data_IF_271566243402
#
_entry.id   IF_271566243402
#
_cell.length_a   1.000
_cell.length_b   1.000
_cell.length_c   1.000
_cell.angle_alpha   90.00
_cell.angle_beta   90.00
_cell.angle_gamma   90.00
#
_symmetry.space_group_name_H-M   'P 1'
#
loop_
_entity.id
_entity.type
_entity.pdbx_description
1 polymer ?
#
# COMPACT_ATOMS: atom_id res chain seq x y z
N UNK A 1 49.68 -7.37 -15.09
CA UNK A 1 47.89 -8.14 -14.99
C UNK A 1 47.19 -7.21 -14.52
N UNK A 2 46.66 -5.82 -15.05
CA UNK A 2 45.59 -4.97 -14.31
C UNK A 2 43.76 -5.88 -14.08
N UNK A 3 43.48 -6.47 -13.53
CA UNK A 3 42.29 -6.91 -13.74
C UNK A 3 41.29 -5.32 -13.40
N UNK A 4 40.55 -5.28 -14.43
CA UNK A 4 39.97 -4.43 -14.99
C UNK A 4 38.55 -4.69 -14.06
N UNK A 5 38.14 -3.61 -13.16
CA UNK A 5 36.96 -3.20 -12.36
C UNK A 5 36.40 -3.28 -13.27
N UNK A 6 35.42 -4.16 -13.87
CA UNK A 6 33.95 -4.18 -15.16
C UNK A 6 32.70 -3.95 -13.68
N UNK A 7 32.54 -2.84 -12.96
CA UNK A 7 31.33 -2.30 -12.35
C UNK A 7 30.78 -1.66 -14.17
N UNK A 8 29.86 -2.86 -14.02
CA UNK A 8 29.04 -2.20 -15.20
C UNK A 8 28.07 -1.31 -14.86
N UNK A 9 28.40 0.29 -14.58
CA UNK A 9 26.95 1.10 -15.35
C UNK A 9 26.33 0.57 -16.13
N UNK A 10 25.07 0.16 -15.46
CA UNK A 10 24.01 -0.13 -16.00
C UNK A 10 23.03 1.28 -16.20
N UNK A 11 23.57 1.73 -17.05
CA UNK A 11 22.32 2.81 -18.02
C UNK A 11 21.50 2.23 -17.68
N UNK A 12 20.74 3.14 -16.68
CA UNK A 12 19.40 2.91 -16.63
C UNK A 12 18.28 3.45 -17.25
N UNK A 13 17.24 3.04 -17.97
CA UNK A 13 16.43 4.06 -19.14
C UNK A 13 16.09 5.00 -18.25
N UNK A 14 16.21 6.48 -18.70
CA UNK A 14 15.75 8.00 -18.12
C UNK A 14 14.36 8.20 -18.11
N UNK A 15 13.89 7.12 -18.57
CA UNK A 15 12.23 7.00 -18.75
C UNK A 15 11.57 6.92 -16.98
N UNK A 16 12.16 6.01 -16.55
CA UNK A 16 12.16 5.29 -14.69
C UNK A 16 12.30 6.35 -13.56
N UNK A 17 13.48 7.00 -14.00
CA UNK A 17 13.47 8.49 -13.42
C UNK A 17 12.46 9.29 -13.64
N UNK A 18 11.66 9.80 -14.71
CA UNK A 18 10.92 10.90 -15.22
C UNK A 18 9.27 10.52 -14.36
N UNK A 19 9.12 8.73 -14.70
CA UNK A 19 8.02 8.61 -13.68
C UNK A 19 7.99 8.91 -12.48
N UNK A 20 9.17 9.09 -11.91
CA UNK A 20 9.33 9.06 -10.39
C UNK A 20 9.43 10.34 -9.89
N UNK A 21 9.81 11.37 -10.51
CA UNK A 21 9.57 12.67 -10.71
C UNK A 21 8.45 13.16 -10.68
N UNK A 22 7.42 12.49 -11.59
CA UNK A 22 6.00 13.49 -11.54
C UNK A 22 5.32 12.93 -10.07
N UNK A 23 5.38 11.37 -9.04
CA UNK A 23 4.91 10.85 -8.18
C UNK A 23 4.27 12.35 -6.88
N UNK A 24 5.10 13.60 -6.59
CA UNK A 24 4.94 14.38 -5.59
C UNK A 24 3.62 15.43 -6.12
N UNK A 25 3.89 15.59 -7.52
CA UNK A 25 2.74 16.46 -8.10
C UNK A 25 1.66 16.08 -8.62
N UNK A 26 1.68 14.23 -8.99
CA UNK A 26 0.38 13.65 -8.60
C UNK A 26 -0.27 13.47 -6.99
N UNK A 27 0.48 13.56 -6.39
CA UNK A 27 0.16 13.47 -5.19
C UNK A 27 -0.91 14.87 -4.54
N UNK A 28 0.33 15.98 -5.26
CA UNK A 28 -0.54 17.39 -5.23
C UNK A 28 -1.60 17.87 -5.98
N UNK A 29 -1.85 17.14 -6.65
CA UNK A 29 -3.27 17.35 -7.70
C UNK A 29 -4.31 16.22 -7.20
N UNK A 30 -3.79 15.32 -6.46
CA UNK A 30 -5.12 14.57 -6.02
C UNK A 30 -5.67 15.34 -4.33
N UNK A 31 -4.49 16.07 -3.47
CA UNK A 31 -4.38 16.71 -1.97
C UNK A 31 -5.74 17.48 -2.97
N UNK A 32 -5.33 18.37 -3.49
CA UNK A 32 -5.98 19.71 -4.45
C UNK A 32 -7.15 19.28 -4.64
N UNK A 33 -7.42 18.23 -5.49
CA UNK A 33 -9.10 17.85 -5.89
C UNK A 33 -9.83 17.43 -4.95
N UNK A 34 -8.64 17.03 -3.63
CA UNK A 34 -9.76 16.49 -2.06
C UNK A 34 -10.08 17.37 -1.85
N UNK A 35 -9.36 18.56 -1.20
CA UNK A 35 -9.87 20.02 -0.95
C UNK A 35 -10.86 20.53 -1.36
N UNK A 36 -10.96 20.72 -2.53
CA UNK A 36 -11.98 21.06 -3.25
C UNK A 36 -12.98 20.60 -3.28
N UNK A 37 -13.42 19.06 -3.13
CA UNK A 37 -14.20 17.87 -2.62
C UNK A 37 -15.06 18.52 -0.91
N UNK A 38 -13.83 18.89 -0.47
CA UNK A 38 -14.12 18.87 0.94
C UNK A 38 -14.98 20.34 1.07
N UNK A 39 -14.25 21.85 0.39
CA UNK A 39 -14.62 22.54 0.23
C UNK A 39 -16.27 23.02 -0.26
N UNK A 40 -16.72 21.50 -1.30
CA UNK A 40 -17.84 21.38 -1.58
C UNK A 40 -18.80 20.88 -0.84
N UNK A 41 -18.07 19.76 -0.09
CA UNK A 41 -18.97 19.21 1.24
C UNK A 41 -19.16 20.47 1.73
N UNK A 42 -18.44 20.73 2.71
CA UNK A 42 -18.66 22.27 3.87
C UNK A 42 -19.95 23.26 3.10
N UNK A 43 -19.87 23.69 2.08
CA UNK A 43 -20.91 24.39 1.82
C UNK A 43 -22.19 23.88 1.13
N UNK A 44 -22.24 22.52 1.86
CA UNK A 44 -23.54 21.54 1.56
C UNK A 44 -23.97 20.69 0.02
N UNK A 45 -22.68 20.83 -0.77
CA UNK A 45 -22.78 19.74 -1.57
C UNK A 45 -23.24 18.01 -1.10
N UNK A 46 -24.28 17.81 -2.04
CA UNK A 46 -24.33 16.54 -1.95
C UNK A 46 -23.60 15.54 -1.66
N UNK A 47 -23.46 14.15 -1.49
CA UNK A 47 -22.33 13.15 -2.19
C UNK A 47 -21.47 12.88 -0.85
N UNK A 48 -21.49 13.61 0.70
CA UNK A 48 -20.52 13.40 1.42
C UNK A 48 -20.34 11.87 1.91
N UNK A 49 -19.22 11.48 1.73
CA UNK A 49 -19.10 9.91 1.41
C UNK A 49 -18.53 8.75 2.87
N UNK A 50 -18.63 9.96 3.71
CA UNK A 50 -18.59 9.76 5.33
C UNK A 50 -19.75 10.00 6.12
N UNK A 51 -20.16 8.76 7.34
CA UNK A 51 -20.74 9.58 8.02
C UNK A 51 -22.33 9.13 8.30
N UNK A 52 -23.55 9.82 8.92
CA UNK A 52 -24.66 9.64 9.09
C UNK A 52 -25.56 9.12 8.26
N UNK A 53 -25.13 9.82 7.12
CA UNK A 53 -25.89 9.31 5.47
C UNK A 53 -25.49 8.05 5.07
N UNK A 54 -24.31 7.51 5.43
CA UNK A 54 -23.99 5.83 5.25
C UNK A 54 -24.55 4.50 6.41
N UNK A 55 -25.44 4.37 6.14
CA UNK A 55 -26.20 3.70 6.26
C UNK A 55 -25.19 2.47 6.64
N UNK A 56 -24.52 1.59 5.85
CA UNK A 56 -23.74 0.62 5.92
C UNK A 56 -22.08 0.54 6.80
N UNK A 57 -22.04 1.91 7.57
CA UNK A 57 -21.49 2.38 7.72
C UNK A 57 -20.43 1.72 8.93
N UNK A 58 -21.80 1.54 10.04
CA UNK A 58 -21.67 1.16 11.49
C UNK A 58 -20.94 -0.67 11.04
N UNK A 59 -22.03 -0.93 10.40
CA UNK A 59 -21.92 -2.66 10.13
C UNK A 59 -20.19 -2.95 9.38
N UNK A 60 -20.10 -2.09 8.39
CA UNK A 60 -18.74 -2.23 7.70
C UNK A 60 -17.61 -2.07 8.45
N UNK A 61 -17.68 -1.14 9.69
CA UNK A 61 -16.53 -1.11 10.68
C UNK A 61 -16.07 0.29 10.83
N UNK A 62 -16.27 0.98 9.90
CA UNK A 62 -16.05 2.88 9.91
C UNK A 62 -15.67 3.05 10.93
N UNK A 63 -14.56 3.83 10.61
CA UNK A 63 -14.44 5.09 12.55
C UNK A 63 -15.54 6.21 12.41
N UNK A 64 -15.77 6.93 11.04
CA UNK A 64 -16.39 8.09 11.12
C UNK A 64 -17.67 7.84 10.68
N UNK A 65 -18.43 7.39 11.93
CA UNK A 65 -20.05 6.94 11.67
C UNK A 65 -21.11 8.38 11.95
N UNK A 66 -20.92 8.91 12.69
CA UNK A 66 -21.08 9.91 13.32
C UNK A 66 -21.25 11.39 12.30
N UNK A 67 -19.69 11.05 11.67
CA UNK A 67 -18.91 12.89 11.12
C UNK A 67 -20.77 13.88 10.22
N UNK A 68 -20.65 14.52 10.26
CA UNK A 68 -21.35 15.55 9.21
C UNK A 68 -20.48 16.49 8.74
N UNK A 69 -21.37 16.43 7.28
CA UNK A 69 -20.09 17.27 6.34
C UNK A 69 -19.79 18.25 6.46
N UNK A 70 -20.88 19.08 7.49
CA UNK A 70 -20.06 20.78 7.40
C UNK A 70 -19.27 20.87 8.41
N UNK A 71 -19.45 19.86 9.48
CA UNK A 71 -17.75 19.52 10.46
C UNK A 71 -16.69 18.97 9.52
N UNK A 72 -16.64 18.00 8.83
CA UNK A 72 -15.40 17.29 8.67
C UNK A 72 -15.28 18.00 6.77
N UNK A 73 -15.97 18.70 5.59
CA UNK A 73 -15.73 19.33 5.08
C UNK A 73 -14.39 20.49 5.38
N UNK A 74 -14.58 20.93 6.23
CA UNK A 74 -13.70 22.17 6.41
C UNK A 74 -12.61 21.75 6.61
N UNK A 75 -12.65 20.33 7.76
CA UNK A 75 -11.10 19.59 7.99
C UNK A 75 -10.77 19.20 6.55
N UNK A 76 -11.10 18.24 5.61
CA UNK A 76 -10.28 18.11 4.76
C UNK A 76 -10.56 19.02 3.15
N UNK A 77 -10.71 19.99 3.60
CA UNK A 77 -10.48 21.17 2.77
C UNK A 77 -8.97 21.72 3.18
N UNK A 78 -8.72 21.81 4.43
CA UNK A 78 -7.69 22.62 5.06
C UNK A 78 -6.64 21.65 5.06
N UNK A 79 -6.72 20.31 5.07
CA UNK A 79 -5.63 18.85 4.54
C UNK A 79 -5.41 18.71 3.48
N UNK A 80 -6.49 18.85 2.54
CA UNK A 80 -5.77 19.15 0.92
C UNK A 80 -5.15 19.99 0.38
N UNK A 81 -5.55 21.52 0.98
CA UNK A 81 -4.42 22.60 1.07
C UNK A 81 -3.42 22.42 1.51
N UNK A 82 -2.80 21.77 2.57
CA UNK A 82 -2.09 21.77 3.82
C UNK A 82 -0.92 20.21 2.55
N UNK A 83 -1.88 19.58 2.23
CA UNK A 83 -1.38 18.18 0.95
C UNK A 83 -0.51 19.06 0.35
N UNK A 84 -1.80 19.82 -0.44
CA UNK A 84 -0.78 20.29 -2.15
C UNK A 84 0.44 21.11 -1.67
N UNK A 85 -0.08 22.20 -0.57
CA UNK A 85 1.60 22.98 -0.08
C UNK A 85 2.51 21.85 -0.18
N UNK A 86 2.22 21.08 1.05
CA UNK A 86 3.53 19.77 1.50
C UNK A 86 4.13 19.12 -0.12
N UNK A 87 3.08 18.12 -0.50
CA UNK A 87 3.79 17.62 -1.67
C UNK A 87 4.85 18.49 -2.87
N UNK A 88 3.94 19.64 -3.10
CA UNK A 88 5.21 20.99 -3.82
C UNK A 88 6.20 20.87 -2.50
N UNK A 89 5.90 21.45 -1.49
CA UNK A 89 7.49 21.78 -1.29
C UNK A 89 8.34 20.32 -0.85
N UNK A 90 8.30 18.92 -1.26
CA UNK A 90 8.96 17.55 -1.34
C UNK A 90 9.14 17.87 -2.66
N UNK A 91 8.76 18.74 -4.22
CA UNK A 91 9.60 18.33 -4.90
C UNK A 91 11.16 19.27 -4.90
N UNK A 92 11.37 19.93 -3.80
CA UNK A 92 13.05 20.28 -3.90
C UNK A 92 13.49 20.07 -2.03
N UNK A 93 14.62 19.90 -2.18
CA UNK A 93 15.36 19.55 -1.19
C UNK A 93 15.23 20.39 -0.03
N UNK A 94 15.47 20.13 1.16
CA UNK A 94 15.38 21.12 1.93
C UNK A 94 16.62 21.13 2.80
N UNK A 95 17.83 22.21 3.56
CA UNK A 95 18.55 21.67 4.14
C UNK A 95 18.67 21.85 5.64
N UNK A 96 16.97 22.06 5.86
CA UNK A 96 16.77 22.23 7.02
C UNK A 96 15.90 21.13 7.66
N UNK A 97 17.04 20.08 8.72
CA UNK A 97 16.43 19.37 9.13
C UNK A 97 15.26 19.25 9.76
N UNK A 98 14.81 20.09 10.73
CA UNK A 98 13.40 20.15 11.01
C UNK A 98 12.05 20.28 9.92
N UNK A 99 12.35 21.00 8.90
CA UNK A 99 11.57 21.50 7.52
C UNK A 99 11.76 20.15 6.56
N UNK A 100 12.25 19.03 6.97
CA UNK A 100 12.61 18.17 6.20
C UNK A 100 11.29 17.23 6.86
N UNK A 101 12.02 16.62 8.11
CA UNK A 101 11.26 15.71 9.78
C UNK A 101 9.36 16.36 9.19
N UNK A 102 9.27 17.61 9.68
CA UNK A 102 7.68 18.01 9.22
C UNK A 102 7.22 17.48 8.07
N UNK A 103 8.10 17.82 6.75
CA UNK A 103 7.30 17.27 5.71
C UNK A 103 6.77 15.83 5.37
N UNK A 104 7.95 15.03 5.76
CA UNK A 104 7.95 13.21 6.35
C UNK A 104 6.96 13.03 6.99
N UNK A 105 6.83 13.55 8.41
CA UNK A 105 5.84 13.37 9.47
C UNK A 105 4.38 13.60 8.52
N UNK A 106 4.58 14.43 8.26
CA UNK A 106 2.92 14.86 7.54
C UNK A 106 2.59 13.85 6.36
N UNK A 107 3.66 13.70 5.32
CA UNK A 107 3.26 12.23 4.50
C UNK A 107 3.40 10.99 5.07
N UNK A 108 3.87 10.63 5.99
CA UNK A 108 3.38 9.30 6.20
C UNK A 108 2.10 9.47 7.08
N UNK A 109 2.27 10.45 7.84
CA UNK A 109 0.65 10.50 8.53
C UNK A 109 -0.64 10.61 7.33
N UNK A 110 0.02 11.19 6.24
CA UNK A 110 -1.20 11.16 5.84
C UNK A 110 -1.80 10.04 4.72
N UNK A 111 -0.29 9.27 4.76
CA UNK A 111 -0.58 7.90 4.41
C UNK A 111 -1.27 7.12 4.94
N UNK A 112 -0.85 6.50 6.64
CA UNK A 112 -1.61 6.16 7.23
C UNK A 112 -2.87 6.50 7.36
N UNK A 113 -3.48 7.71 7.23
CA UNK A 113 -5.12 7.92 7.77
C UNK A 113 -5.46 7.13 6.73
N UNK A 114 -5.22 7.84 5.07
CA UNK A 114 -5.69 7.51 4.13
C UNK A 114 -5.86 6.02 3.61
N UNK A 115 -4.71 5.04 3.99
CA UNK A 115 -4.56 3.66 3.85
C UNK A 115 -5.16 2.78 5.08
N UNK A 116 -5.01 3.37 6.43
CA UNK A 116 -5.08 2.48 7.68
C UNK A 116 -6.47 3.06 8.28
N UNK A 117 -6.60 4.39 7.91
CA UNK A 117 -8.27 4.79 9.11
C UNK A 117 -9.52 5.49 8.34
N UNK A 118 -9.43 5.41 7.22
CA UNK A 118 -10.33 6.12 6.17
C UNK A 118 -10.85 4.19 5.27
N UNK A 119 -10.11 3.20 5.07
CA UNK A 119 -10.61 2.41 4.32
C UNK A 119 -11.73 1.40 5.32
N UNK A 120 -12.72 0.84 4.86
CA UNK A 120 -13.24 0.28 5.90
C UNK A 120 -13.94 -1.45 5.22
N UNK A 121 -14.56 -2.37 5.66
CA UNK A 121 -14.97 -3.73 5.38
C UNK A 121 -14.81 -3.75 4.06
N UNK A 122 -15.97 -2.56 3.58
CA UNK A 122 -16.23 -2.87 1.86
C UNK A 122 -15.32 -3.31 0.89
N UNK A 123 -13.84 -2.23 1.19
CA UNK A 123 -12.82 -2.36 0.10
C UNK A 123 -12.70 -3.98 0.19
N UNK A 124 -12.55 -4.50 1.34
CA UNK A 124 -12.30 -6.37 1.20
C UNK A 124 -13.14 -7.20 0.19
N UNK A 125 -14.52 -6.57 1.15
CA UNK A 125 -15.65 -7.13 0.47
C UNK A 125 -15.44 -7.41 -1.33
N UNK A 126 -15.32 -6.01 -1.40
CA UNK A 126 -15.10 -6.04 -3.09
C UNK A 126 -14.21 -6.83 -4.07
N UNK A 127 -13.18 -6.92 -3.14
CA UNK A 127 -11.88 -7.43 -3.55
C UNK A 127 -12.56 -9.21 -3.74
N UNK A 128 -13.33 -9.41 -2.53
CA UNK A 128 -13.88 -10.92 -2.49
C UNK A 128 -14.67 -11.18 -3.92
N UNK A 129 -15.61 -9.88 -3.88
CA UNK A 129 -16.67 -9.87 -5.10
C UNK A 129 -16.22 -10.40 -6.09
N UNK A 130 -14.71 -9.21 -6.62
CA UNK A 130 -14.12 -9.19 -7.84
C UNK A 130 -13.28 -11.05 -8.04
N UNK A 131 -12.97 -11.34 -7.02
CA UNK A 131 -12.18 -12.96 -7.30
C UNK A 131 -13.38 -13.90 -7.64
N UNK A 132 -14.51 -14.32 -7.24
CA UNK A 132 -15.56 -14.79 -7.76
C UNK A 132 -16.42 -14.05 -8.47
N UNK A 133 -15.45 -13.37 -9.64
CA UNK A 133 -16.28 -12.92 -10.56
C UNK A 133 -17.59 -12.40 -10.70
N UNK A 134 -18.58 -11.67 -9.39
CA UNK A 134 -19.70 -11.40 -9.16
C UNK A 134 -19.51 -10.20 -8.84
N UNK A 135 -18.91 -9.03 -9.99
CA UNK A 135 -19.07 -7.65 -9.68
C UNK A 135 -20.04 -6.55 -9.11
N UNK A 136 -19.85 -6.72 -8.12
CA UNK A 136 -21.33 -5.49 -7.16
C UNK A 136 -21.22 -4.49 -8.24
N UNK A 137 -22.52 -4.07 -7.62
CA UNK A 137 -22.55 -2.39 -7.60
C UNK A 137 -21.92 -1.62 -7.01
N UNK A 138 -20.97 -0.72 -8.17
CA UNK A 138 -20.39 0.43 -7.14
C UNK A 138 -20.72 1.87 -6.79
N UNK A 139 -20.83 1.94 -5.24
CA UNK A 139 -21.65 2.86 -4.77
C UNK A 139 -20.27 4.17 -5.10
N UNK A 140 -20.67 5.46 -4.73
CA UNK A 140 -19.71 6.75 -4.64
C UNK A 140 -18.66 6.88 -3.59
N UNK A 141 -19.37 5.70 -2.35
CA UNK A 141 -18.56 5.58 -1.19
C UNK A 141 -17.17 4.94 -1.33
N UNK A 142 -17.53 3.41 -1.76
CA UNK A 142 -16.54 2.90 -2.23
C UNK A 142 -15.69 3.37 -3.20
N UNK A 143 -16.35 4.04 -4.04
CA UNK A 143 -15.18 4.85 -5.17
C UNK A 143 -14.49 6.31 -4.35
N UNK A 144 -15.16 6.67 -3.42
CA UNK A 144 -14.35 7.50 -2.68
C UNK A 144 -13.12 6.45 -1.85
N UNK A 145 -13.57 5.77 -1.22
CA UNK A 145 -12.38 4.98 -0.41
C UNK A 145 -11.40 4.19 -1.76
N UNK A 146 -11.33 3.74 -2.51
CA UNK A 146 -10.33 3.71 -3.62
C UNK A 146 -9.66 4.89 -4.19
N UNK A 147 -10.17 5.81 -4.39
CA UNK A 147 -9.81 7.16 -3.93
C UNK A 147 -8.76 7.53 -3.14
N UNK A 148 -9.36 7.24 -1.79
CA UNK A 148 -8.09 7.43 -0.17
C UNK A 148 -6.89 6.44 -0.61
N UNK A 149 -7.33 5.28 -0.71
CA UNK A 149 -6.56 4.24 -1.52
C UNK A 149 -4.86 4.68 -2.38
N UNK A 150 -5.67 5.49 -3.26
CA UNK A 150 -4.73 5.95 -4.29
C UNK A 150 -4.01 7.17 -3.72
N UNK A 151 -4.49 7.79 -2.91
CA UNK A 151 -4.16 9.37 -2.34
C UNK A 151 -2.88 8.76 -1.29
N UNK A 152 -3.55 7.94 0.01
CA UNK A 152 -2.20 7.48 0.49
C UNK A 152 -1.11 6.56 -0.23
N UNK A 153 -1.09 5.57 -1.46
CA UNK A 153 -0.09 5.15 -2.14
C UNK A 153 0.84 6.64 -2.52
N UNK A 154 -0.47 7.32 -3.15
CA UNK A 154 0.53 8.67 -3.42
C UNK A 154 1.72 9.08 -2.99
N UNK A 155 1.10 9.50 -1.29
CA UNK A 155 1.65 9.86 -0.26
C UNK A 155 3.00 9.25 0.25
N UNK A 156 2.76 7.70 0.51
CA UNK A 156 3.60 6.71 0.65
C UNK A 156 5.32 6.99 -0.08
N UNK A 157 4.67 6.78 -1.27
CA UNK A 157 5.75 6.84 -2.60
C UNK A 157 6.58 8.51 -2.33
N UNK A 158 5.50 9.46 -2.27
CA UNK A 158 6.23 10.52 -2.30
C UNK A 158 6.97 10.82 -1.04
N UNK A 159 6.77 10.30 0.09
CA UNK A 159 7.35 10.15 1.33
C UNK A 159 8.88 9.42 1.04
N UNK A 160 8.61 8.16 0.18
CA UNK A 160 10.06 7.50 0.27
C UNK A 160 10.92 7.69 -0.97
N UNK A 161 10.17 9.02 -2.00
CA UNK A 161 11.16 9.45 -3.25
C UNK A 161 12.07 10.52 -2.27
N UNK A 162 11.47 11.61 -1.50
CA UNK A 162 11.60 12.60 -0.79
C UNK A 162 12.96 11.88 0.32
N UNK A 163 12.65 11.18 1.16
CA UNK A 163 13.66 10.04 1.94
C UNK A 163 14.94 9.84 1.27
N UNK A 164 14.60 9.22 0.33
CA UNK A 164 15.90 8.74 -0.62
C UNK A 164 16.47 10.14 -1.02
N UNK A 165 16.22 10.91 -1.60
CA UNK A 165 16.54 12.71 -2.04
C UNK A 165 17.66 12.91 -0.93
N UNK A 166 16.89 12.96 0.14
CA UNK A 166 17.53 13.36 1.37
C UNK A 166 18.63 13.23 1.88
N UNK A 167 18.83 11.50 1.80
CA UNK A 167 19.66 10.97 2.06
C UNK A 167 20.16 10.37 1.25
N UNK A 168 21.08 11.58 0.21
CA UNK A 168 21.88 11.10 -1.21
C UNK A 168 21.82 9.82 -1.68
N UNK A 169 20.40 8.83 -1.15
CA UNK A 169 20.73 7.63 -1.67
C UNK A 169 20.09 7.39 -3.25
N UNK A 170 20.22 6.23 -3.92
CA UNK A 170 19.80 5.94 -5.55
C UNK A 170 17.97 5.51 -5.32
N UNK A 171 17.76 6.30 -6.29
CA UNK A 171 16.25 6.48 -6.78
C UNK A 171 15.27 4.84 -6.21
N UNK A 172 15.98 4.22 -7.04
CA UNK A 172 15.33 3.18 -7.44
C UNK A 172 15.79 2.23 -6.69
N UNK A 173 17.32 2.26 -5.92
CA UNK A 173 17.86 1.07 -5.58
C UNK A 173 18.09 0.87 -3.75
N UNK A 174 17.80 2.32 -3.27
CA UNK A 174 18.18 2.51 -2.37
C UNK A 174 19.14 2.67 -1.82
N UNK A 175 20.46 2.13 -2.23
CA UNK A 175 21.72 2.40 -2.01
C UNK A 175 22.36 3.91 -1.56
N UNK A 176 22.91 4.21 -0.64
CA UNK A 176 23.83 5.19 -0.47
C UNK A 176 25.17 4.61 -1.24
N UNK A 177 26.05 5.41 -2.06
CA UNK A 177 27.55 5.19 -2.34
C UNK A 177 28.46 4.76 -0.87
N UNK A 178 27.79 5.46 0.02
CA UNK A 178 28.65 4.87 1.53
C UNK A 178 29.02 3.68 1.87
N UNK A 179 29.52 3.11 2.00
CA UNK A 179 29.98 1.49 2.47
C UNK A 179 29.71 1.30 3.88
N UNK A 180 28.94 2.21 4.35
CA UNK A 180 28.39 2.16 5.59
C UNK A 180 27.31 0.71 5.58
N UNK A 181 27.36 -0.62 5.58
CA UNK A 181 26.46 -1.62 5.49
C UNK A 181 26.10 -1.95 7.17
N UNK A 182 24.94 -0.94 7.57
CA UNK A 182 24.34 -1.17 9.12
C UNK A 182 23.89 -2.29 8.76
N UNK A 183 24.18 -3.61 9.74
CA UNK A 183 23.39 -4.93 9.57
C UNK A 183 21.98 -4.61 10.85
N UNK A 184 21.16 -3.95 10.53
CA UNK A 184 20.35 -3.86 11.11
C UNK A 184 19.15 -4.64 10.77
N UNK A 185 18.17 -5.71 11.76
CA UNK A 185 17.34 -6.38 10.92
C UNK A 185 16.64 -5.07 9.90
N UNK A 186 16.41 -6.07 9.01
CA UNK A 186 15.55 -5.22 7.99
C UNK A 186 14.25 -5.56 8.47
N UNK A 187 13.84 -4.40 8.72
CA UNK A 187 11.95 -4.42 8.87
C UNK A 187 11.18 -4.80 7.88
N UNK A 188 11.92 -4.74 6.81
CA UNK A 188 11.70 -5.19 5.76
C UNK A 188 11.13 -7.06 5.81
N UNK A 189 12.40 -7.55 6.37
CA UNK A 189 11.47 -8.99 7.07
C UNK A 189 10.63 -9.14 7.61
N UNK A 190 10.83 -8.44 8.54
CA UNK A 190 9.52 -8.46 9.89
C UNK A 190 7.97 -8.02 9.30
N UNK A 191 8.16 -7.08 8.11
CA UNK A 191 7.12 -6.54 7.83
C UNK A 191 6.42 -7.90 6.90
N UNK A 192 7.59 -8.66 6.14
CA UNK A 192 6.90 -9.61 5.74
C UNK A 192 6.32 -10.14 6.44
N UNK A 193 6.55 -10.98 7.15
CA UNK A 193 6.57 -11.93 8.16
C UNK A 193 5.13 -11.67 8.47
N UNK A 194 5.30 -10.37 8.70
CA UNK A 194 3.55 -10.04 9.55
C UNK A 194 2.91 -9.88 7.91
N UNK A 195 3.10 -9.74 6.99
CA UNK A 195 2.63 -9.36 6.19
C UNK A 195 2.05 -10.99 5.49
N UNK A 196 2.39 -11.99 5.95
CA UNK A 196 2.15 -13.66 5.32
C UNK A 196 1.32 -14.09 6.71
N UNK A 197 1.77 -13.18 8.12
CA UNK A 197 0.61 -13.76 9.12
C UNK A 197 -1.04 -13.73 9.34
N UNK A 198 -0.51 -12.06 8.89
CA UNK A 198 -2.09 -11.58 8.87
C UNK A 198 -3.26 -12.54 7.63
N UNK A 199 -3.29 -12.83 6.13
CA UNK A 199 -3.74 -13.28 5.26
C UNK A 199 -3.81 -14.96 6.03
N UNK A 200 -2.93 -15.62 6.81
CA UNK A 200 -3.05 -16.78 7.14
C UNK A 200 -3.71 -17.17 8.58
N UNK A 201 -3.93 -16.19 9.43
CA UNK A 201 -4.86 -16.05 10.48
C UNK A 201 -6.46 -16.36 9.66
N UNK A 202 -6.12 -15.08 8.33
CA UNK A 202 -7.47 -15.10 7.72
C UNK A 202 -7.98 -16.40 7.34
N UNK A 203 -7.39 -16.98 6.63
CA UNK A 203 -7.33 -18.40 6.15
C UNK A 203 -8.06 -19.77 7.08
N UNK A 204 -7.17 -19.41 8.05
CA UNK A 204 -7.72 -20.09 9.32
C UNK A 204 -8.84 -19.57 9.78
N UNK A 205 -9.62 -18.60 9.67
CA UNK A 205 -11.07 -18.21 10.47
C UNK A 205 -12.39 -18.46 9.00
N UNK A 206 -12.18 -18.59 7.84
CA UNK A 206 -12.39 -19.09 6.79
C UNK A 206 -13.06 -20.22 6.36
N UNK A 207 -11.69 -21.44 6.40
CA UNK A 207 -11.55 -22.47 6.59
C UNK A 207 -12.59 -23.44 7.47
N UNK A 208 -12.10 -22.48 8.76
CA UNK A 208 -13.22 -23.32 9.50
C UNK A 208 -14.77 -23.08 9.56
N UNK A 209 -15.24 -21.53 9.32
CA UNK A 209 -16.54 -21.52 8.73
C UNK A 209 -16.58 -22.48 8.27
N UNK A 210 -16.22 -22.59 7.14
CA UNK A 210 -16.31 -23.85 5.62
C UNK A 210 -16.53 -24.98 6.40
N UNK A 211 -15.86 -25.49 7.29
CA UNK A 211 -16.33 -27.07 8.44
C UNK A 211 -16.95 -26.66 9.12
N UNK A 212 -18.10 -25.43 9.36
CA UNK A 212 -19.10 -25.48 10.53
C UNK A 212 -18.75 -25.54 11.60
N UNK A 213 -17.57 -24.88 12.03
CA UNK A 213 -16.76 -24.06 12.93
C UNK A 213 -17.19 -22.57 13.06
N UNK A 214 -17.97 -21.93 14.37
CA UNK A 214 -18.08 -20.63 14.12
C UNK A 214 -16.90 -19.99 15.23
N UNK A 215 -16.02 -19.88 14.57
CA UNK A 215 -14.97 -19.34 15.42
C UNK A 215 -15.28 -17.49 15.44
N UNK A 216 -14.89 -16.73 16.07
CA UNK A 216 -15.35 -15.78 16.39
C UNK A 216 -16.91 -15.44 15.92
N UNK A 217 -17.93 -16.00 15.82
CA UNK A 217 -19.22 -15.55 15.90
C UNK A 217 -20.42 -16.19 16.73
N UNK A 218 -21.30 -15.67 16.86
CA UNK A 218 -22.62 -16.44 17.76
C UNK A 218 -23.73 -17.06 16.39
N UNK A 219 -23.47 -16.81 15.50
CA UNK A 219 -23.90 -17.61 14.39
C UNK A 219 -23.21 -18.29 12.93
N UNK A 220 -23.30 -19.31 12.59
CA UNK A 220 -22.69 -19.90 11.29
C UNK A 220 -23.46 -19.13 9.53
N UNK A 221 -22.12 -19.04 8.94
CA UNK A 221 -23.32 -18.61 7.68
C UNK A 221 -23.04 -20.28 7.10
N UNK A 222 -24.26 -20.04 6.09
CA UNK A 222 -24.12 -21.85 5.68
C UNK A 222 -22.92 -21.88 4.62
N UNK A 223 -22.27 -23.30 4.86
CA UNK A 223 -21.11 -23.46 4.46
C UNK A 223 -21.31 -23.52 2.76
N UNK A 224 -20.23 -22.25 2.28
CA UNK A 224 -20.66 -21.78 0.72
C UNK A 224 -18.90 -21.71 0.15
N UNK A 225 -18.85 -22.55 -1.07
CA UNK A 225 -17.81 -22.57 -1.96
C UNK A 225 -17.07 -21.34 -2.02
N UNK A 226 -17.76 -20.26 -1.45
CA UNK A 226 -17.03 -18.94 -1.16
C UNK A 226 -15.74 -18.70 -0.25
N UNK A 227 -16.07 -19.50 0.82
CA UNK A 227 -15.18 -19.25 2.19
C UNK A 227 -14.19 -20.25 2.02
N UNK A 228 -14.25 -21.50 1.29
CA UNK A 228 -12.82 -22.42 1.02
C UNK A 228 -12.05 -21.00 -0.05
N UNK A 229 -12.96 -20.76 -0.87
CA UNK A 229 -11.91 -19.91 -1.88
C UNK A 229 -11.31 -18.66 -1.44
N UNK A 230 -12.14 -17.88 -0.76
CA UNK A 230 -11.40 -16.88 -0.01
C UNK A 230 -10.12 -17.01 0.88
N UNK A 231 -10.52 -18.49 1.39
CA UNK A 231 -9.39 -18.71 2.42
C UNK A 231 -8.02 -19.72 1.64
N UNK A 232 -8.38 -20.04 0.12
CA UNK A 232 -7.32 -20.46 -0.35
C UNK A 232 -6.50 -19.34 -1.30
N UNK A 233 -7.35 -17.95 -1.20
CA UNK A 233 -6.60 -16.87 -2.01
C UNK A 233 -5.95 -16.31 -1.07
N UNK A 234 -6.48 -15.86 -0.05
CA UNK A 234 -5.54 -15.46 1.04
C UNK A 234 -4.19 -16.66 1.37
N UNK A 235 -4.50 -17.56 1.63
CA UNK A 235 -3.00 -18.82 1.61
C UNK A 235 -2.43 -18.22 0.15
N UNK A 236 -2.68 -18.20 -1.18
CA UNK A 236 -2.01 -18.02 -1.75
C UNK A 236 -1.29 -17.02 -2.08
N UNK A 237 -1.95 -15.61 -0.94
CA UNK A 237 -1.24 -14.29 -1.16
C UNK A 237 0.19 -14.44 -0.52
N UNK A 238 -0.35 -15.04 0.60
CA UNK A 238 0.78 -15.57 1.68
C UNK A 238 1.47 -15.85 1.16
N UNK A 239 1.75 -17.27 0.26
CA UNK A 239 2.48 -17.68 -0.66
C UNK A 239 3.57 -16.95 -1.51
N UNK A 240 3.06 -16.32 -2.32
CA UNK A 240 3.23 -14.94 -2.83
C UNK A 240 4.04 -13.92 -1.90
N UNK A 241 3.69 -13.43 -0.92
CA UNK A 241 4.55 -12.81 -0.17
C UNK A 241 5.47 -13.51 0.51
N UNK A 242 5.84 -14.62 0.61
CA UNK A 242 6.90 -15.75 1.30
C UNK A 242 7.72 -15.37 0.09
N UNK A 243 7.59 -15.42 -1.25
CA UNK A 243 8.07 -15.22 -1.86
C UNK A 243 9.13 -13.74 -2.16
N UNK A 244 8.80 -12.90 -1.48
CA UNK A 244 9.96 -11.54 -1.10
C UNK A 244 10.45 -12.40 -0.57
N UNK A 245 10.90 -12.81 0.83
CA UNK A 245 11.78 -13.30 1.39
C UNK A 245 12.61 -14.69 1.08
N UNK A 246 12.04 -15.65 0.17
CA UNK A 246 12.48 -17.19 -0.33
C UNK A 246 13.25 -16.66 -1.61
N UNK A 247 14.45 -17.84 -1.89
CA UNK A 247 15.11 -17.51 -3.58
C UNK A 247 14.73 -18.16 -4.51
N UNK A 248 13.40 -17.70 -4.79
CA UNK A 248 12.64 -18.42 -6.12
C UNK A 248 13.29 -18.50 -6.89
N UNK A 249 13.55 -19.26 -7.74
CA UNK A 249 14.40 -19.99 -9.02
C UNK A 249 16.02 -19.70 -9.12
N UNK A 250 16.11 -19.68 -7.54
CA UNK A 250 17.92 -20.72 -7.51
C UNK A 250 17.83 -22.06 -6.25
N UNK A 251 16.53 -22.00 -5.57
CA UNK A 251 16.44 -23.48 -5.04
C UNK A 251 14.83 -23.69 -5.32
N UNK A 252 14.71 -24.84 -5.88
CA UNK A 252 13.40 -25.12 -5.97
C UNK A 252 12.71 -25.54 -4.63
N UNK A 253 11.06 -24.56 -4.08
CA UNK A 253 10.81 -25.27 -3.08
C UNK A 253 10.40 -26.41 -3.36
N UNK A 254 10.30 -27.12 -2.15
CA UNK A 254 10.37 -28.85 -1.74
C UNK A 254 8.78 -29.25 -2.00
N UNK A 255 7.74 -28.37 -2.06
CA UNK A 255 6.15 -28.30 -2.19
C UNK A 255 6.39 -28.52 -3.69
N UNK A 256 6.88 -28.31 -4.63
CA UNK A 256 6.78 -28.08 -5.88
C UNK A 256 7.71 -29.55 -6.64
N UNK A 257 7.14 -30.43 -6.52
CA UNK A 257 7.99 -31.34 -7.26
C UNK A 257 8.40 -31.71 -8.62
N UNK A 258 7.98 -30.94 -9.31
CA UNK A 258 8.05 -30.72 -11.15
C UNK A 258 8.69 -29.44 -11.65
N UNK A 259 8.71 -28.38 -10.68
CA UNK A 259 9.32 -26.97 -11.37
C UNK A 259 10.88 -27.38 -11.48
N UNK A 260 11.76 -27.54 -12.76
CA UNK A 260 12.72 -27.42 -12.69
C UNK A 260 13.32 -25.60 -12.75
N UNK A 261 14.27 -25.63 -12.31
CA UNK A 261 15.08 -24.48 -12.05
C UNK A 261 15.03 -23.31 -13.27
N UNK A 262 15.82 -24.30 -13.86
CA UNK A 262 16.42 -24.14 -15.19
C UNK A 262 15.75 -23.27 -15.81
N UNK A 263 14.33 -23.53 -16.07
CA UNK A 263 13.59 -23.26 -17.45
C UNK A 263 12.75 -21.56 -16.93
N UNK A 264 13.48 -20.55 -15.98
CA UNK A 264 13.07 -19.31 -16.18
C UNK A 264 14.39 -18.17 -15.64
N UNK A 265 15.19 -18.27 -16.54
CA UNK A 265 16.24 -17.28 -17.06
C UNK A 265 15.26 -15.97 -16.92
N UNK A 266 14.29 -15.10 -16.21
CA UNK A 266 13.68 -13.64 -16.34
C UNK A 266 15.63 -12.98 -15.70
N UNK A 267 15.51 -12.29 -17.11
CA UNK A 267 17.68 -11.44 -16.68
C UNK A 267 17.00 -10.00 -16.30
N UNK A 268 15.74 -9.60 -15.69
CA UNK A 268 15.03 -8.59 -14.78
C UNK A 268 15.43 -9.13 -13.07
N UNK A 269 15.71 -10.59 -12.67
CA UNK A 269 15.83 -10.75 -11.36
C UNK A 269 17.13 -10.95 -10.60
N UNK A 270 18.57 -11.11 -11.67
CA UNK A 270 19.55 -10.95 -11.10
C UNK A 270 20.39 -9.76 -10.72
N UNK A 271 19.22 -8.30 -10.86
CA UNK A 271 19.78 -7.49 -10.46
C UNK A 271 19.13 -7.10 -9.11
N UNK A 272 18.32 -8.20 -8.30
CA UNK A 272 18.13 -8.55 -7.09
C UNK A 272 18.68 -8.39 -6.08
N UNK A 273 19.56 -7.73 -5.15
CA UNK A 273 20.08 -7.44 -4.33
C UNK A 273 20.70 -8.42 -2.72
N UNK A 274 21.74 -9.00 -2.95
CA UNK A 274 22.24 -9.90 -1.78
C UNK A 274 21.76 -9.68 -0.31
N UNK A 275 20.26 -9.22 -0.05
CA UNK A 275 20.32 -8.69 1.25
C UNK A 275 19.97 -9.49 2.45
N UNK A 276 19.70 -10.83 1.72
CA UNK A 276 19.47 -11.80 2.91
C UNK A 276 20.95 -12.38 3.74
N UNK A 277 21.69 -11.27 3.88
CA UNK A 277 22.58 -12.12 5.34
C UNK A 277 22.89 -11.33 6.37
#
# INVERSE_FOLDING_TARGET
MLLQNRRTKETFPLSSLRLLSWVPYTASLWSLVYGLLGLYWAVGGPGFPFGEHDVKAAEMGALFINVRAPEAGPLIAVLGILGTLNALAMTRLWRSRLVALCLLTFAYGACALLILVIPDGRVLMYVGYFLTLHPGQMDGVLLNQFACLLGGLLWALTALIYQRKSRSACLHCARTTSIAATRGISWGYLLTIIAIAMPLLYTLTRWAWALGIPLGMSWLPPSSPLEVGLGAAAAGGALLTLGLIQRWGSASPAFFPCWEADRFHLPLLSSLPLWFR
#
